data_IF_891437491072
#
_entry.id   IF_891437491072
#
_cell.length_a   1.000
_cell.length_b   1.000
_cell.length_c   1.000
_cell.angle_alpha   90.00
_cell.angle_beta   90.00
_cell.angle_gamma   90.00
#
_symmetry.space_group_name_H-M   'P 1'
#
loop_
_entity.id
_entity.type
_entity.pdbx_description
1 polymer ?
#
# COMPACT_ATOMS: atom_id res chain seq x y z
N UNK A 1 22.24 12.74 20.96
CA UNK A 1 21.86 13.10 19.55
C UNK A 1 22.69 12.26 18.39
N UNK A 2 22.18 11.75 17.42
CA UNK A 2 23.31 10.78 16.66
C UNK A 2 23.54 11.32 15.74
N UNK A 3 25.10 11.40 14.75
CA UNK A 3 25.00 12.33 13.53
C UNK A 3 24.05 11.45 12.41
N UNK A 4 23.31 10.80 12.07
CA UNK A 4 22.49 10.55 11.70
C UNK A 4 21.18 11.14 11.51
N UNK A 5 20.86 11.42 12.94
CA UNK A 5 19.58 12.31 13.17
C UNK A 5 19.87 14.18 12.57
N UNK A 6 21.15 14.52 12.80
CA UNK A 6 21.31 15.50 12.29
C UNK A 6 21.40 15.91 11.04
N UNK A 7 21.96 14.57 10.63
CA UNK A 7 21.57 15.17 9.12
C UNK A 7 20.57 14.95 8.89
N UNK A 8 19.88 14.10 8.89
CA UNK A 8 18.36 13.98 8.60
C UNK A 8 17.72 15.41 8.87
N UNK A 9 17.95 15.81 10.04
CA UNK A 9 17.40 16.99 10.82
C UNK A 9 17.47 18.30 9.34
N UNK A 10 18.83 18.88 9.45
CA UNK A 10 19.41 19.15 8.64
C UNK A 10 18.94 19.41 6.97
N UNK A 11 19.01 17.94 6.50
CA UNK A 11 18.96 17.84 4.92
C UNK A 11 17.02 18.06 5.32
N UNK A 12 16.08 17.26 5.66
CA UNK A 12 14.81 17.85 5.96
C UNK A 12 14.40 19.34 5.97
N UNK A 13 14.90 19.72 6.79
CA UNK A 13 15.38 21.56 6.81
C UNK A 13 15.54 22.39 5.85
N UNK A 14 16.91 21.91 5.02
CA UNK A 14 16.97 22.36 3.73
C UNK A 14 16.39 21.99 2.41
N UNK A 15 15.89 21.06 2.84
CA UNK A 15 14.95 20.84 1.49
C UNK A 15 13.36 21.35 1.64
N UNK A 16 12.54 21.56 2.65
CA UNK A 16 11.76 22.65 2.75
C UNK A 16 11.70 23.70 2.52
N UNK A 17 12.88 24.42 2.82
CA UNK A 17 13.52 25.89 3.04
C UNK A 17 13.65 26.30 0.92
N UNK A 18 14.06 24.95 0.70
CA UNK A 18 14.21 24.74 -0.67
C UNK A 18 13.09 25.27 -0.93
N UNK A 19 12.07 24.10 -0.97
CA UNK A 19 10.82 23.63 -1.36
C UNK A 19 10.05 25.19 -1.44
N UNK A 20 10.10 26.02 -0.38
CA UNK A 20 9.24 27.07 -0.14
C UNK A 20 9.94 28.38 -1.51
N UNK A 21 11.29 28.42 -1.35
CA UNK A 21 11.48 29.38 -2.01
C UNK A 21 11.28 28.94 -3.55
N UNK A 22 11.21 27.77 -4.18
CA UNK A 22 10.50 27.67 -5.09
C UNK A 22 9.13 27.94 -5.66
N UNK A 23 8.36 27.37 -4.36
CA UNK A 23 7.03 28.21 -4.33
C UNK A 23 6.43 29.56 -4.24
N UNK A 24 7.50 29.99 -3.83
CA UNK A 24 7.49 31.70 -3.97
C UNK A 24 8.01 32.13 -4.96
N UNK A 25 8.81 31.24 -5.92
CA UNK A 25 8.90 32.53 -7.58
C UNK A 25 7.95 31.68 -8.49
N UNK A 26 6.79 31.15 -8.23
CA UNK A 26 5.90 30.52 -8.51
C UNK A 26 4.97 31.82 -9.06
N UNK A 27 3.89 31.91 -10.37
CA UNK A 27 3.27 32.73 -10.62
C UNK A 27 1.96 32.15 -9.21
N UNK A 28 0.65 33.44 -9.55
CA UNK A 28 -0.50 32.61 -8.83
C UNK A 28 -1.24 31.89 -9.20
N UNK A 29 -1.76 31.88 -10.34
CA UNK A 29 -2.17 30.47 -10.98
C UNK A 29 -1.38 29.37 -10.82
N UNK A 30 -0.45 28.84 -10.84
CA UNK A 30 0.28 27.88 -10.43
C UNK A 30 0.24 27.58 -8.65
N UNK A 31 0.68 28.77 -7.88
CA UNK A 31 0.53 28.43 -6.63
C UNK A 31 -1.06 27.86 -5.78
N UNK A 32 -2.17 28.31 -6.75
CA UNK A 32 -3.17 28.00 -6.64
C UNK A 32 -3.75 26.80 -7.17
N UNK A 33 -2.97 25.94 -8.40
CA UNK A 33 -3.23 24.83 -8.70
C UNK A 33 -2.56 23.89 -7.44
N UNK A 34 -1.18 24.51 -7.11
CA UNK A 34 -0.59 23.63 -6.15
C UNK A 34 -1.59 23.21 -4.84
N UNK A 35 -2.29 24.61 -4.19
CA UNK A 35 -2.82 24.59 -3.20
C UNK A 35 -3.99 23.32 -3.18
N UNK A 36 -4.90 23.45 -4.20
CA UNK A 36 -5.79 23.11 -4.94
C UNK A 36 -5.16 21.18 -4.76
N UNK A 37 -4.60 20.83 -5.47
CA UNK A 37 -3.72 19.64 -5.49
C UNK A 37 -3.48 19.34 -4.09
N UNK A 38 -2.64 20.07 -3.42
CA UNK A 38 -2.52 19.70 -2.02
C UNK A 38 -3.68 19.38 -1.17
N UNK A 39 -4.70 20.31 -0.97
CA UNK A 39 -5.52 20.39 0.13
C UNK A 39 -6.38 18.91 -0.70
N UNK A 40 -6.73 18.63 -2.07
CA UNK A 40 -7.26 17.76 -2.44
C UNK A 40 -7.09 16.92 -2.61
N UNK A 41 -5.51 16.52 -2.74
CA UNK A 41 -5.29 15.10 -2.22
C UNK A 41 -4.94 14.50 -0.54
N UNK A 42 -4.95 15.04 0.39
CA UNK A 42 -4.85 15.29 1.47
C UNK A 42 -6.82 14.81 1.74
N UNK A 43 -7.68 15.38 1.23
CA UNK A 43 -8.65 15.51 1.44
C UNK A 43 -9.39 14.30 0.85
N UNK A 44 -9.03 13.83 -0.39
CA UNK A 44 -8.76 12.46 -1.14
C UNK A 44 -8.39 11.31 -0.04
N UNK A 45 -7.22 11.19 0.48
CA UNK A 45 -6.56 10.30 1.78
C UNK A 45 -7.74 10.01 2.78
N UNK A 46 -7.70 11.45 3.22
CA UNK A 46 -8.45 10.91 4.77
C UNK A 46 -10.15 10.48 4.94
N UNK A 47 -10.86 11.30 3.39
CA UNK A 47 -12.21 10.92 3.67
C UNK A 47 -12.27 9.98 2.31
N UNK A 48 -11.42 9.24 1.35
CA UNK A 48 -12.09 8.33 0.18
C UNK A 48 -11.37 7.00 0.83
N UNK A 49 -10.03 7.05 0.73
CA UNK A 49 -9.02 6.16 0.65
C UNK A 49 -9.05 5.63 1.87
N UNK A 50 -9.02 6.69 3.15
CA UNK A 50 -8.93 6.18 4.22
C UNK A 50 -10.11 4.94 4.76
N UNK A 51 -11.36 5.33 4.51
CA UNK A 51 -12.65 4.74 4.94
C UNK A 51 -12.72 4.11 4.03
N UNK A 52 -12.62 4.09 2.76
CA UNK A 52 -12.61 2.70 2.00
C UNK A 52 -11.14 1.62 2.37
N UNK A 53 -10.21 1.95 2.55
CA UNK A 53 -9.23 0.93 3.13
C UNK A 53 -9.65 0.36 4.63
N UNK A 54 -10.23 1.04 5.61
CA UNK A 54 -10.91 0.94 6.94
C UNK A 54 -11.90 -0.17 6.25
N UNK A 55 -12.81 -0.22 5.40
CA UNK A 55 -14.24 -0.90 5.27
C UNK A 55 -13.32 -2.30 4.83
N UNK A 56 -12.80 -1.98 3.79
CA UNK A 56 -11.74 -3.21 3.12
C UNK A 56 -11.48 -4.15 4.11
N UNK A 57 -10.67 -3.33 5.62
CA UNK A 57 -10.04 -4.05 6.78
C UNK A 57 -11.12 -5.09 6.82
N UNK A 58 -12.31 -4.38 7.69
CA UNK A 58 -13.36 -4.97 8.65
C UNK A 58 -14.05 -6.26 7.41
N UNK A 59 -14.36 -5.60 6.11
CA UNK A 59 -14.92 -6.99 4.95
C UNK A 59 -13.92 -8.22 5.31
N UNK A 60 -12.89 -7.79 4.98
CA UNK A 60 -11.69 -8.54 4.95
C UNK A 60 -11.27 -9.70 6.15
N UNK A 61 -11.63 -8.85 7.30
CA UNK A 61 -11.61 -9.19 8.37
C UNK A 61 -12.83 -10.78 8.39
N UNK A 62 -13.99 -10.31 8.33
CA UNK A 62 -14.76 -11.61 8.25
C UNK A 62 -15.28 -12.79 7.17
N UNK A 63 -14.38 -12.57 5.94
CA UNK A 63 -14.18 -13.17 4.95
C UNK A 63 -12.83 -14.05 4.98
N UNK A 64 -11.55 -13.32 5.48
CA UNK A 64 -10.58 -13.99 5.18
C UNK A 64 -9.43 -14.48 6.06
N UNK A 65 -9.22 -15.75 6.48
CA UNK A 65 -8.14 -15.96 7.54
C UNK A 65 -7.41 -15.05 7.89
N UNK A 66 -6.71 -15.05 9.33
CA UNK A 66 -6.01 -14.17 9.87
C UNK A 66 -4.45 -13.86 9.01
N UNK A 67 -4.21 -15.55 8.73
CA UNK A 67 -2.92 -16.08 7.80
C UNK A 67 -2.33 -15.39 6.43
N UNK A 68 -4.27 -14.94 5.84
CA UNK A 68 -3.58 -14.51 4.35
C UNK A 68 -3.77 -13.24 4.30
N UNK A 69 -4.09 -12.53 5.42
CA UNK A 69 -4.24 -10.56 5.81
C UNK A 69 -2.87 -10.10 4.87
N UNK A 70 -1.88 -10.47 5.73
CA UNK A 70 -0.52 -9.76 4.81
C UNK A 70 -0.24 -9.76 3.75
N UNK A 71 -0.60 -11.03 3.00
CA UNK A 71 -0.36 -11.02 1.56
C UNK A 71 -1.36 -10.43 0.91
N UNK A 72 -3.06 -10.13 1.37
CA UNK A 72 -4.29 -10.06 0.12
C UNK A 72 -3.78 -8.04 1.07
N UNK A 73 -3.30 -7.53 1.72
CA UNK A 73 -2.62 -6.18 2.14
C UNK A 73 -1.74 -5.63 1.18
N UNK A 74 -0.68 -6.19 0.85
CA UNK A 74 -0.12 -5.77 0.12
C UNK A 74 -0.30 -5.84 -1.72
N UNK A 75 -0.97 -6.93 -1.82
CA UNK A 75 -1.70 -7.04 -3.27
C UNK A 75 -2.71 -6.12 -3.42
N UNK A 76 -3.57 -5.84 -2.70
CA UNK A 76 -4.29 -4.84 -2.63
C UNK A 76 -3.94 -3.51 -3.18
N UNK A 77 -2.53 -3.24 -2.14
CA UNK A 77 -2.60 -2.04 -2.44
C UNK A 77 -1.57 -1.30 -3.60
N UNK A 78 -0.47 -2.87 -3.78
CA UNK A 78 0.23 -2.45 -5.13
C UNK A 78 -0.84 -2.21 -6.25
N UNK A 79 -2.06 -2.93 -6.34
CA UNK A 79 -3.30 -2.95 -7.24
C UNK A 79 -4.16 -1.91 -7.14
N UNK A 80 -3.96 -1.08 -6.20
CA UNK A 80 -4.43 0.50 -5.85
C UNK A 80 -3.31 1.39 -6.74
N UNK A 81 -2.20 0.69 -6.42
CA UNK A 81 -1.29 1.86 -7.14
C UNK A 81 -0.95 1.86 -8.18
N UNK A 82 -1.40 0.49 -8.61
CA UNK A 82 -1.30 0.64 -10.52
C UNK A 82 -2.81 1.13 -11.14
N UNK A 83 -3.79 0.85 -10.53
CA UNK A 83 -4.76 1.64 -11.02
C UNK A 83 -4.91 2.76 -11.01
N UNK A 84 -4.11 3.69 -10.04
CA UNK A 84 -3.92 5.49 -9.57
C UNK A 84 -3.19 5.65 -10.53
N UNK A 85 -2.49 4.72 -10.68
CA UNK A 85 -1.34 5.24 -11.80
C UNK A 85 -1.49 5.24 -13.14
N UNK A 86 -2.46 3.93 -13.63
CA UNK A 86 -3.35 3.90 -15.30
C UNK A 86 -4.34 4.83 -15.36
N UNK A 87 -4.90 5.12 -14.39
CA UNK A 87 -6.26 6.37 -14.90
C UNK A 87 -5.85 7.20 -15.80
N UNK A 88 -5.02 8.14 -15.80
CA UNK A 88 -4.34 9.47 -16.29
C UNK A 88 -4.37 8.84 -18.19
N UNK A 89 -4.13 7.54 -18.48
CA UNK A 89 -3.47 7.04 -19.41
C UNK A 89 -4.65 5.96 -20.34
N UNK A 90 -5.68 5.27 -19.14
CA UNK A 90 -6.27 4.40 -19.84
C UNK A 90 -7.49 5.09 -20.80
N UNK A 91 -8.19 5.83 -20.75
CA UNK A 91 -9.02 6.68 -22.03
C UNK A 91 -7.73 7.00 -23.27
N UNK A 92 -6.57 6.99 -23.14
CA UNK A 92 -6.00 7.58 -23.86
C UNK A 92 -6.24 9.44 -24.37
N UNK A 93 -6.53 9.85 -23.63
CA UNK A 93 -7.36 11.22 -24.18
C UNK A 93 -5.90 12.16 -24.22
N UNK A 94 -5.62 12.80 -25.35
CA UNK A 94 -4.08 13.56 -25.53
C UNK A 94 -3.37 12.38 -26.49
N UNK A 95 -4.08 11.73 -26.88
CA UNK A 95 -2.69 11.16 -27.96
C UNK A 95 -2.93 11.45 -29.26
N UNK A 96 -1.99 11.72 -29.76
CA UNK A 96 -1.14 12.38 -30.44
C UNK A 96 -1.67 11.58 -32.27
N UNK A 97 -2.36 12.13 -33.42
CA UNK A 97 -2.67 11.34 -34.62
C UNK A 97 -0.65 11.25 -35.24
N UNK A 98 -0.40 10.35 -35.56
CA UNK A 98 0.80 10.24 -36.12
C UNK A 98 2.25 10.75 -35.21
N UNK A 99 2.14 10.16 -33.82
CA UNK A 99 3.21 10.47 -32.79
C UNK A 99 2.92 9.37 -32.10
N UNK A 100 3.71 7.89 -32.28
CA UNK A 100 3.64 6.50 -31.60
C UNK A 100 4.97 6.79 -30.82
N UNK A 101 5.27 8.09 -29.70
CA UNK A 101 6.19 8.15 -28.79
C UNK A 101 5.23 8.79 -27.77
N UNK A 102 3.87 9.37 -28.27
CA UNK A 102 2.75 9.63 -26.91
C UNK A 102 1.60 8.77 -26.64
N UNK A 103 1.58 7.92 -25.98
CA UNK A 103 0.48 6.71 -25.89
C UNK A 103 0.25 5.70 -26.54
N UNK A 104 1.38 5.25 -27.29
CA UNK A 104 1.79 4.30 -27.88
C UNK A 104 1.00 2.97 -27.31
N UNK A 105 0.85 2.85 -26.36
CA UNK A 105 0.49 1.23 -25.79
C UNK A 105 -0.64 1.14 -25.31
N UNK A 106 -1.12 -0.05 -25.33
CA UNK A 106 -2.92 -0.49 -25.09
C UNK A 106 -1.88 -0.61 -23.58
N UNK A 107 -2.50 0.84 -22.45
CA UNK A 107 -2.68 0.58 -21.20
C UNK A 107 -3.92 -0.09 -20.41
N UNK A 108 -4.44 -0.48 -21.26
CA UNK A 108 -5.79 -1.40 -20.35
C UNK A 108 -5.10 -2.96 -19.87
N UNK A 109 -4.98 -2.75 -21.07
CA UNK A 109 -4.06 -4.83 -21.12
C UNK A 109 -2.72 -5.07 -20.48
N UNK A 110 -2.41 -3.50 -20.52
CA UNK A 110 -1.04 -3.52 -19.48
C UNK A 110 -1.32 -3.31 -18.36
N UNK A 111 -2.45 -2.67 -17.60
CA UNK A 111 -2.89 -2.49 -16.63
C UNK A 111 -3.33 -4.27 -15.92
N UNK A 112 -4.11 -5.11 -17.10
CA UNK A 112 -4.52 -6.26 -16.77
C UNK A 112 -3.70 -7.03 -16.31
N UNK A 113 -2.34 -6.98 -17.29
CA UNK A 113 -1.59 -8.01 -17.17
C UNK A 113 -0.96 -7.87 -15.73
N UNK A 114 -0.81 -6.62 -15.24
CA UNK A 114 0.01 -6.20 -13.91
C UNK A 114 -0.68 -6.98 -12.79
N UNK A 115 -1.84 -6.56 -12.77
CA UNK A 115 -2.91 -7.07 -12.18
C UNK A 115 -2.81 -8.56 -12.09
N UNK A 116 -2.71 -9.60 -12.75
CA UNK A 116 -2.76 -10.54 -13.33
C UNK A 116 -1.43 -10.87 -12.58
N UNK A 117 -0.35 -10.28 -12.46
CA UNK A 117 1.25 -10.79 -11.83
C UNK A 117 0.99 -10.54 -10.62
N UNK A 118 0.74 -9.60 -10.40
CA UNK A 118 0.65 -9.22 -8.59
C UNK A 118 -0.76 -10.02 -7.88
N UNK A 119 -1.36 -10.62 -8.39
CA UNK A 119 -2.38 -11.81 -7.75
C UNK A 119 -1.59 -13.08 -8.24
N UNK A 120 -0.97 -13.25 -8.98
CA UNK A 120 -0.55 -14.64 -9.23
C UNK A 120 0.51 -14.43 -8.48
N UNK A 121 1.39 -13.67 -7.69
CA UNK A 121 2.32 -13.54 -6.86
C UNK A 121 2.05 -14.06 -5.70
N UNK A 122 1.02 -13.01 -5.13
CA UNK A 122 0.29 -13.34 -3.59
C UNK A 122 -0.52 -14.79 -3.89
N UNK A 123 -1.07 -15.54 -4.73
CA UNK A 123 -1.32 -16.80 -4.66
C UNK A 123 -0.45 -17.73 -4.53
N UNK A 124 0.88 -17.53 -5.11
CA UNK A 124 1.99 -18.42 -5.16
C UNK A 124 2.25 -18.49 -3.66
N UNK A 125 2.75 -16.73 -3.25
CA UNK A 125 2.90 -17.13 -1.71
C UNK A 125 2.22 -17.50 -0.55
N UNK A 126 0.45 -17.75 -1.03
CA UNK A 126 -0.04 -18.09 -0.26
C UNK A 126 0.09 -19.49 -0.38
N UNK A 127 0.20 -19.74 -1.66
CA UNK A 127 0.15 -21.63 -1.65
C UNK A 127 1.25 -22.07 -0.99
N UNK A 128 2.64 -21.83 -0.94
CA UNK A 128 4.07 -22.48 -0.33
C UNK A 128 4.08 -21.86 0.85
N UNK A 129 3.29 -20.77 1.61
CA UNK A 129 3.52 -20.29 3.23
C UNK A 129 2.40 -21.68 3.58
N UNK A 130 1.33 -22.14 3.22
CA UNK A 130 0.54 -23.32 3.67
C UNK A 130 0.80 -24.29 4.40
N UNK A 131 2.60 -24.90 3.85
CA UNK A 131 2.68 -26.15 4.27
C UNK A 131 3.70 -26.21 5.47
N UNK A 132 4.23 -24.78 5.80
CA UNK A 132 5.58 -24.83 6.87
C UNK A 132 4.74 -24.44 8.43
N UNK A 133 3.93 -24.78 8.72
CA UNK A 133 3.36 -24.78 10.20
C UNK A 133 2.48 -26.22 10.67
N UNK A 134 3.19 -27.39 10.59
CA UNK A 134 2.85 -28.28 12.02
C UNK A 134 4.30 -29.24 11.81
N UNK A 135 4.80 -29.22 12.53
CA UNK A 135 4.50 -30.08 14.39
C UNK A 135 4.93 -28.85 15.84
N UNK A 136 4.01 -28.20 16.31
CA UNK A 136 4.40 -27.78 17.71
C UNK A 136 3.17 -28.15 18.78
N UNK A 137 2.70 -29.18 18.06
CA UNK A 137 1.64 -29.65 19.00
C UNK A 137 1.64 -31.07 19.20
N UNK A 138 2.86 -31.42 19.21
CA UNK A 138 3.44 -32.82 19.72
C UNK A 138 4.36 -33.25 20.94
N UNK A 139 4.45 -31.69 21.47
CA UNK A 139 5.67 -31.48 22.94
C UNK A 139 4.27 -31.34 23.83
N UNK A 140 3.25 -31.74 24.38
CA UNK A 140 2.65 -31.58 25.63
C UNK A 140 3.42 -32.88 26.51
N UNK A 141 4.12 -32.45 27.66
CA UNK A 141 4.15 -33.55 28.95
C UNK A 141 3.01 -32.61 29.38
N UNK A 142 1.76 -33.62 29.66
CA UNK A 142 0.40 -33.66 30.57
C UNK A 142 1.84 -33.91 32.14
N UNK A 143 2.34 -32.78 32.93
CA UNK A 143 1.87 -32.84 34.37
C UNK A 143 1.06 -33.04 35.05
N UNK A 144 0.61 -34.32 35.01
CA UNK A 144 -0.69 -34.22 36.07
C UNK A 144 -0.80 -33.60 37.54
N UNK A 145 -1.56 -33.12 37.93
CA UNK A 145 -2.04 -31.98 38.98
C UNK A 145 -2.19 -33.19 39.52
N UNK A 146 -1.60 -33.86 40.48
CA UNK A 146 -1.89 -34.68 41.52
C UNK A 146 -2.89 -33.95 42.64
N UNK A 147 -4.07 -34.69 43.03
CA UNK A 147 -5.21 -33.82 44.21
C UNK A 147 -4.67 -34.86 45.33
N UNK A 148 -3.88 -34.26 46.35
CA UNK A 148 -3.57 -34.46 47.50
C UNK A 148 -5.16 -34.38 48.64
N UNK A 149 -6.00 -35.38 48.58
CA UNK A 149 -6.56 -35.29 49.83
C UNK A 149 -5.77 -35.90 50.57
N UNK A 150 -5.89 -35.15 52.01
CA UNK A 150 -5.57 -36.11 53.45
C UNK A 150 -6.35 -35.02 54.04
N UNK A 151 -7.10 -35.34 54.91
CA UNK A 151 -7.95 -36.48 55.60
C UNK A 151 -6.90 -36.55 57.16
N UNK A 152 -6.61 -35.17 58.04
CA UNK A 152 -7.17 -35.42 59.53
C UNK A 152 -6.49 -34.45 59.98
#
# INVERSE_FOLDING_TARGET
>A
MTITRILLCVSGIGLAAYGVDLLLKMSTTDLRSVAVWFIGAILAENLVFGPVAALAGVLGHHVLPARWWSAYTVGAFISLALILLAIPVLGREGAVPGNDTVLDRDYTVGLIVSLAVVWAVVAAYLLLTRGRRSPATAAEPRIAHRPHGSAR
#
